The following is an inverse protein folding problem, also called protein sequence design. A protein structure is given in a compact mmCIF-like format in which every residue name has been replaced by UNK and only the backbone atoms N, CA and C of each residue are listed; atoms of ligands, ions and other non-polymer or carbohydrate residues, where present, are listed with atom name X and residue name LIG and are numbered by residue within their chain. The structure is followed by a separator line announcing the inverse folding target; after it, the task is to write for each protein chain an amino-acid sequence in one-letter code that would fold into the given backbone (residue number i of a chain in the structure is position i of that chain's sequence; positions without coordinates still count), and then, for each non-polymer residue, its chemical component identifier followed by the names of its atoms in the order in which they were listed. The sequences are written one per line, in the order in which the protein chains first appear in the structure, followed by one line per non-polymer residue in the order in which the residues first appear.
data_IF_785234677407
#
_entry.id   IF_785234677407
#
_cell.length_a   1.000
_cell.length_b   1.000
_cell.length_c   1.000
_cell.angle_alpha   90.00
_cell.angle_beta   90.00
_cell.angle_gamma   90.00
#
_symmetry.space_group_name_H-M   'P 1'
#
loop_
_entity.id
_entity.type
_entity.pdbx_description
1 polymer ?
#
# COMPACT_ATOMS: atom_id res chain seq x y z
N UNK A 1 12.39 -30.69 -10.66
CA UNK A 1 12.62 -29.56 -11.16
C UNK A 1 11.13 -28.74 -10.92
N UNK A 2 9.97 -29.19 -11.09
CA UNK A 2 8.71 -28.41 -10.97
C UNK A 2 8.20 -28.04 -9.77
N UNK A 3 9.06 -28.23 -8.38
CA UNK A 3 8.59 -27.60 -7.29
C UNK A 3 9.68 -26.44 -6.95
N UNK A 4 10.90 -26.29 -7.59
CA UNK A 4 11.62 -25.08 -7.17
C UNK A 4 11.00 -24.17 -8.27
N UNK A 5 10.79 -23.81 -9.37
CA UNK A 5 10.08 -22.84 -10.32
C UNK A 5 8.89 -22.77 -9.49
N UNK A 6 7.76 -23.74 -9.23
CA UNK A 6 6.50 -23.39 -8.85
C UNK A 6 6.87 -22.26 -7.54
N UNK A 7 8.00 -23.15 -6.46
CA UNK A 7 8.43 -21.71 -5.45
C UNK A 7 8.49 -20.40 -5.62
N UNK A 8 9.34 -20.26 -6.49
CA UNK A 8 10.01 -19.07 -7.00
C UNK A 8 9.08 -18.18 -7.89
N UNK A 9 8.25 -18.89 -8.69
CA UNK A 9 7.03 -18.32 -9.49
C UNK A 9 6.00 -17.57 -8.18
N UNK A 10 5.74 -18.42 -7.08
CA UNK A 10 4.72 -18.01 -5.83
C UNK A 10 5.66 -17.02 -5.43
N UNK A 11 6.99 -17.15 -5.15
CA UNK A 11 7.54 -16.00 -4.07
C UNK A 11 7.82 -14.63 -5.65
N UNK A 12 7.89 -14.60 -7.00
CA UNK A 12 7.93 -13.48 -7.76
C UNK A 12 6.29 -12.90 -7.62
N UNK A 13 5.32 -14.00 -7.36
CA UNK A 13 3.96 -13.36 -7.43
C UNK A 13 3.74 -12.37 -6.14
N UNK A 14 4.30 -12.68 -5.20
CA UNK A 14 4.45 -12.30 -3.56
C UNK A 14 4.88 -10.95 -4.06
N UNK A 15 6.00 -10.68 -4.54
CA UNK A 15 7.00 -9.71 -5.07
C UNK A 15 5.79 -8.36 -5.82
N UNK A 16 5.48 -8.95 -6.85
CA UNK A 16 4.86 -8.17 -7.86
C UNK A 16 3.44 -7.57 -7.06
N UNK A 17 3.06 -8.12 -6.23
CA UNK A 17 1.83 -7.84 -5.55
C UNK A 17 2.41 -6.78 -4.25
N UNK A 18 3.40 -6.76 -3.88
CA UNK A 18 4.17 -5.99 -2.95
C UNK A 18 4.37 -4.37 -3.42
N UNK A 19 4.85 -4.63 -4.42
CA UNK A 19 5.36 -3.56 -5.71
C UNK A 19 3.96 -3.09 -6.18
N UNK A 20 3.13 -3.71 -6.40
CA UNK A 20 1.78 -2.44 -6.76
C UNK A 20 1.28 -1.74 -5.53
N UNK A 21 0.62 -2.61 -4.98
CA UNK A 21 0.45 -1.81 -3.24
C UNK A 21 1.09 -0.47 -2.93
N UNK A 22 2.85 -0.82 -2.93
CA UNK A 22 3.58 0.09 -2.53
C UNK A 22 3.13 1.35 -4.02
N UNK A 23 3.37 1.06 -5.00
CA UNK A 23 3.20 1.69 -6.16
C UNK A 23 2.23 3.06 -5.89
N UNK A 24 0.81 1.93 -5.64
CA UNK A 24 -0.65 3.03 -5.49
C UNK A 24 -0.21 3.62 -3.84
N UNK A 25 -0.01 3.27 -2.95
CA UNK A 25 0.73 4.01 -1.56
C UNK A 25 1.63 5.63 -2.35
N UNK A 26 2.49 4.85 -3.02
CA UNK A 26 3.65 5.91 -3.34
C UNK A 26 2.72 7.16 -4.56
N UNK A 27 1.68 6.64 -5.41
CA UNK A 27 0.98 7.21 -6.34
C UNK A 27 -0.19 8.64 -5.77
N UNK A 28 -0.43 8.11 -4.36
CA UNK A 28 -1.69 8.70 -3.85
C UNK A 28 -0.78 9.59 -2.44
N UNK A 29 0.40 9.53 -1.78
CA UNK A 29 0.45 10.09 -0.61
C UNK A 29 1.87 10.13 -0.79
N UNK A 30 2.91 9.63 -1.94
CA UNK A 30 4.57 9.74 -1.83
C UNK A 30 4.74 10.69 -2.73
N UNK A 31 4.19 11.25 -3.57
CA UNK A 31 4.75 11.64 -4.97
C UNK A 31 4.47 13.61 -4.92
N UNK A 32 3.57 13.72 -4.09
CA UNK A 32 3.29 15.43 -4.40
C UNK A 32 1.97 16.11 -2.97
N UNK A 33 2.84 16.69 -2.69
CA UNK A 33 2.04 17.80 -1.81
C UNK A 33 0.24 17.76 -2.38
N UNK A 34 -0.21 18.40 -3.46
CA UNK A 34 -1.19 19.04 -4.02
C UNK A 34 -2.25 17.41 -4.20
N UNK A 35 -1.61 16.32 -4.56
CA UNK A 35 -2.40 14.95 -4.38
C UNK A 35 -3.16 15.07 -3.12
N UNK A 36 -2.12 14.88 -1.73
CA UNK A 36 -2.60 14.79 -0.39
C UNK A 36 -3.17 15.56 -0.05
N UNK A 37 -3.02 16.83 -0.37
CA UNK A 37 -4.21 18.05 -0.32
C UNK A 37 -5.38 17.90 -0.56
N UNK A 38 -5.38 17.51 -1.83
CA UNK A 38 -6.82 16.92 -2.79
C UNK A 38 -7.65 16.03 -1.96
N UNK A 39 -6.85 14.67 -1.33
CA UNK A 39 -7.50 13.62 -0.85
C UNK A 39 -8.13 14.37 0.68
N UNK A 40 -7.21 15.01 1.36
CA UNK A 40 -7.63 15.59 2.50
C UNK A 40 -8.39 16.80 2.48
N UNK A 41 -8.99 17.54 1.41
CA UNK A 41 -9.59 18.37 1.27
C UNK A 41 -11.04 17.62 0.94
N UNK A 42 -11.38 16.58 0.10
CA UNK A 42 -12.39 15.66 -0.20
C UNK A 42 -12.89 14.90 1.09
N UNK A 43 -12.04 14.36 2.04
CA UNK A 43 -11.96 13.55 3.27
C UNK A 43 -11.07 12.70 3.75
N UNK A 44 -10.51 14.06 4.48
CA UNK A 44 -9.73 13.69 5.69
C UNK A 44 -9.48 12.25 6.73
N UNK A 45 -10.18 12.28 7.01
CA UNK A 45 -10.61 10.83 7.54
C UNK A 45 -10.49 9.50 6.86
N UNK A 46 -11.02 9.36 5.58
CA UNK A 46 -10.47 8.26 4.70
C UNK A 46 -9.63 8.29 4.39
N UNK A 47 -8.79 9.76 3.96
CA UNK A 47 -7.58 9.88 3.11
C UNK A 47 -6.56 9.23 4.53
N UNK A 48 -6.79 9.83 5.71
CA UNK A 48 -5.42 9.10 6.80
C UNK A 48 -5.45 7.79 7.15
N UNK A 49 -6.80 7.33 7.13
CA UNK A 49 -7.11 5.96 7.40
C UNK A 49 -6.64 4.95 5.98
N UNK A 50 -6.89 5.43 4.51
CA UNK A 50 -6.24 4.88 3.65
C UNK A 50 -4.55 5.10 3.22
N UNK A 51 -4.32 6.06 3.87
CA UNK A 51 -2.83 6.43 3.58
C UNK A 51 -2.14 5.04 4.93
N UNK A 52 -2.72 4.70 6.09
CA UNK A 52 -2.12 4.40 7.54
C UNK A 52 -2.07 2.62 6.98
N UNK A 53 -3.40 2.54 6.27
CA UNK A 53 -3.91 0.76 5.85
C UNK A 53 -2.54 0.53 5.01
N UNK A 54 -2.77 1.29 3.49
CA UNK A 54 -1.85 1.18 2.42
C UNK A 54 -0.06 0.64 2.67
N UNK A 55 0.43 1.86 3.80
CA UNK A 55 1.70 2.05 4.43
C UNK A 55 1.91 0.65 5.30
N UNK A 56 0.77 -0.03 5.96
CA UNK A 56 0.64 -1.15 7.01
C UNK A 56 0.87 -2.56 6.28
N UNK A 57 0.06 -2.09 5.00
CA UNK A 57 -0.15 -3.38 4.14
C UNK A 57 1.02 -3.36 3.82
N UNK A 58 2.18 -2.45 3.08
CA UNK A 58 3.51 -2.64 2.61
C UNK A 58 4.34 -2.95 3.57
N UNK A 59 4.27 -2.64 4.77
CA UNK A 59 5.23 -3.42 5.90
C UNK A 59 5.24 -4.93 6.41
N UNK A 60 4.05 -4.96 5.90
CA UNK A 60 3.52 -6.71 6.49
C UNK A 60 4.03 -7.08 4.97
N UNK A 61 3.73 -6.90 3.66
CA UNK A 61 4.26 -7.65 2.60
C UNK A 61 5.85 -7.89 2.67
N UNK A 62 6.50 -6.78 3.25
CA UNK A 62 8.29 -6.77 3.24
C UNK A 62 8.78 -7.85 4.56
N UNK A 63 7.82 -8.05 4.91
CA UNK A 63 7.77 -8.80 6.46
C UNK A 63 7.79 -10.27 5.39
N UNK A 64 6.67 -10.63 5.24
CA UNK A 64 6.14 -11.91 4.73
C UNK A 64 7.46 -12.17 3.59
N UNK A 65 7.60 -11.60 2.98
CA UNK A 65 8.79 -12.05 2.25
C UNK A 65 10.22 -12.63 2.75
N UNK A 66 10.58 -11.85 3.76
CA UNK A 66 11.61 -12.04 4.41
C UNK A 66 11.78 -12.95 5.58
N UNK A 67 10.50 -13.09 6.00
CA UNK A 67 10.23 -14.33 7.24
C UNK A 67 10.96 -15.27 7.34
N UNK A 68 11.38 -16.03 8.23
CA UNK A 68 11.94 -17.58 8.41
C UNK A 68 11.39 -18.21 7.59
N UNK A 69 11.80 -19.47 6.75
CA UNK A 69 11.31 -20.15 5.56
C UNK A 69 10.10 -21.44 6.25
N UNK A 70 10.84 -21.58 7.68
CA UNK A 70 9.88 -22.67 8.53
C UNK A 70 9.04 -21.64 9.78
N UNK A 71 7.96 -21.91 9.94
CA UNK A 71 7.77 -21.91 11.18
C UNK A 71 6.82 -22.93 12.45
N UNK A 72 7.18 -22.82 12.98
CA UNK A 72 7.17 -23.90 14.21
C UNK A 72 7.49 -25.20 14.02
N UNK A 73 8.82 -25.81 14.14
CA UNK A 73 9.00 -27.57 13.84
C UNK A 73 8.48 -28.23 12.67
N UNK A 74 8.99 -27.02 11.32
CA UNK A 74 8.58 -27.35 10.36
C UNK A 74 7.32 -27.91 9.59
N UNK A 75 6.53 -27.45 10.03
CA UNK A 75 4.68 -27.71 10.17
C UNK A 75 4.03 -26.80 9.43
N UNK A 76 4.83 -25.68 9.08
CA UNK A 76 4.16 -24.59 8.02
C UNK A 76 5.33 -24.25 7.09
N UNK A 77 5.91 -24.44 6.02
CA UNK A 77 6.91 -23.56 5.11
C UNK A 77 6.00 -22.07 4.90
N UNK A 78 6.91 -21.18 4.70
CA UNK A 78 6.39 -20.07 4.20
C UNK A 78 7.11 -19.82 2.89
N UNK A 79 6.73 -18.98 1.98
CA UNK A 79 6.88 -18.32 0.56
C UNK A 79 7.82 -17.40 0.82
N UNK A 80 9.16 -17.30 0.84
CA UNK A 80 10.24 -16.27 1.19
C UNK A 80 11.57 -16.28 0.53
N UNK A 81 11.90 -15.56 0.91
CA UNK A 81 13.79 -15.38 0.08
C UNK A 81 14.53 -16.20 0.64
N UNK A 82 14.14 -16.62 2.20
CA UNK A 82 15.23 -17.46 2.89
C UNK A 82 14.92 -19.44 2.11
N UNK A 83 14.30 -19.66 1.48
CA UNK A 83 13.21 -20.69 1.44
C UNK A 83 13.63 -21.28 0.10
N UNK A 84 14.47 -20.45 -1.03
CA UNK A 84 15.02 -20.32 -2.44
C UNK A 84 16.37 -21.26 -1.52
N UNK A 85 16.86 -21.18 -1.12
CA UNK A 85 18.33 -21.98 -0.93
C UNK A 85 18.11 -23.28 -0.61
N UNK A 86 16.56 -23.58 -0.45
CA UNK A 86 15.87 -25.27 -0.21
C UNK A 86 16.28 -25.71 -1.64
N UNK A 87 15.31 -24.91 -2.82
CA UNK A 87 14.93 -25.15 -4.36
C UNK A 87 16.60 -25.46 -4.66
N UNK A 88 17.45 -24.45 -4.59
CA UNK A 88 18.55 -24.09 -5.45
C UNK A 88 19.92 -24.00 -5.09
N UNK A 89 20.48 -24.79 -6.22
CA UNK A 89 21.59 -25.07 -5.23
C UNK A 89 22.71 -24.11 -5.67
N UNK A 90 23.40 -23.70 -4.22
CA UNK A 90 24.31 -22.47 -4.52
C UNK A 90 25.61 -22.69 -3.86
N UNK A 91 26.21 -22.97 -4.85
CA UNK A 91 27.32 -23.23 -4.72
C UNK A 91 28.37 -22.61 -4.28
N UNK A 92 28.15 -21.00 -5.13
CA UNK A 92 28.65 -20.08 -4.87
C UNK A 92 28.14 -19.16 -3.48
N UNK A 93 28.44 -18.77 -2.53
CA UNK A 93 27.88 -18.08 -1.53
C UNK A 93 27.18 -16.70 -1.56
N UNK A 94 26.19 -16.58 -3.64
CA UNK A 94 25.95 -15.02 -3.59
C UNK A 94 24.54 -15.30 -3.33
N UNK A 95 23.56 -16.25 -3.47
CA UNK A 95 22.21 -16.56 -3.27
C UNK A 95 21.93 -15.91 -1.08
N UNK A 96 22.91 -16.54 -0.79
CA UNK A 96 23.01 -16.27 0.93
C UNK A 96 23.45 -14.74 1.32
N UNK A 97 24.55 -14.21 0.37
CA UNK A 97 24.70 -13.02 0.23
C UNK A 97 23.38 -11.70 0.13
N UNK A 98 23.06 -12.10 -0.96
CA UNK A 98 21.67 -11.51 -1.59
C UNK A 98 20.52 -11.51 -0.28
N UNK A 99 20.28 -12.80 0.05
CA UNK A 99 19.11 -13.05 1.10
C UNK A 99 19.56 -12.35 2.37
N UNK A 100 20.62 -12.35 2.71
CA UNK A 100 21.10 -12.11 3.92
C UNK A 100 20.77 -10.48 3.74
N UNK A 101 21.02 -9.51 2.62
CA UNK A 101 21.21 -8.25 2.16
C UNK A 101 19.26 -7.77 2.67
N UNK A 102 18.64 -8.39 1.67
CA UNK A 102 17.32 -8.37 1.78
C UNK A 102 16.67 -8.19 3.04
N UNK A 103 16.87 -9.47 4.30
CA UNK A 103 16.69 -9.57 5.35
C UNK A 103 17.02 -8.10 6.17
N UNK A 104 18.15 -7.41 6.12
CA UNK A 104 18.58 -7.00 6.85
C UNK A 104 17.78 -5.36 6.60
N UNK A 105 17.67 -5.46 4.86
CA UNK A 105 17.01 -4.35 4.21
C UNK A 105 15.45 -3.69 4.75
N UNK A 106 15.13 -5.12 4.99
CA UNK A 106 13.59 -5.14 5.73
C UNK A 106 13.66 -5.60 7.07
N UNK A 107 14.55 -5.69 8.03
CA UNK A 107 14.56 -5.98 9.23
C UNK A 107 13.61 -4.92 10.07
N UNK A 108 13.11 -3.28 9.55
CA UNK A 108 12.71 -2.24 9.96
C UNK A 108 11.31 -2.42 10.28
N UNK A 109 10.69 -3.15 9.26
CA UNK A 109 9.18 -3.97 8.75
C UNK A 109 8.96 -4.68 9.77
N UNK A 110 9.88 -5.86 10.21
CA UNK A 110 9.67 -6.55 11.40
C UNK A 110 9.30 -5.85 13.18
N UNK A 111 10.88 -4.50 13.16
CA UNK A 111 10.52 -4.41 14.62
C UNK A 111 9.02 -3.60 14.09
N UNK A 112 9.04 -2.34 13.17
CA UNK A 112 7.43 -1.66 13.19
C UNK A 112 6.94 -2.56 13.61
N UNK A 113 6.22 -3.68 12.94
CA UNK A 113 5.10 -5.15 13.24
C UNK A 113 5.06 -5.23 14.61
N UNK A 114 6.28 -5.44 15.17
CA UNK A 114 6.72 -5.90 16.48
C UNK A 114 6.01 -4.92 17.41
N UNK A 115 6.59 -3.68 17.39
CA UNK A 115 6.38 -2.45 17.98
C UNK A 115 5.12 -1.87 17.76
N UNK A 116 4.19 -1.88 16.80
CA UNK A 116 3.10 -1.87 16.34
C UNK A 116 1.63 -2.72 17.15
N UNK A 117 2.27 -4.01 16.85
CA UNK A 117 1.58 -5.22 18.17
C UNK A 117 1.56 -4.70 19.61
N UNK A 118 2.71 -4.27 20.24
CA UNK A 118 3.60 -3.77 21.00
C UNK A 118 2.47 -2.90 21.53
N UNK A 119 2.47 -1.96 20.97
CA UNK A 119 1.16 -0.73 21.29
C UNK A 119 0.07 -0.89 21.12
N UNK A 120 -0.48 -2.05 20.91
CA UNK A 120 -1.48 -2.02 21.87
C UNK A 120 -1.81 -2.34 23.26
N UNK A 121 -0.65 -2.47 23.70
CA UNK A 121 -0.19 -2.01 24.91
C UNK A 121 -0.06 -1.02 25.60
N UNK A 122 -0.75 -0.59 27.01
CA UNK A 122 -1.10 0.74 27.67
C UNK A 122 0.27 1.45 27.93
N UNK A 123 1.52 0.65 27.73
CA UNK A 123 2.31 2.14 28.30
C UNK A 123 3.40 3.13 27.01
N UNK A 124 2.61 2.38 26.04
CA UNK A 124 3.24 3.32 24.37
C UNK A 124 1.99 3.65 23.81
N UNK A 125 0.19 3.65 24.40
CA UNK A 125 -0.42 4.87 23.87
C UNK A 125 -0.06 5.80 25.22
N UNK A 126 0.27 5.68 26.21
CA UNK A 126 1.06 7.21 27.17
C UNK A 126 2.08 7.81 26.14
N UNK A 127 2.78 7.77 25.08
CA UNK A 127 3.82 8.43 23.96
C UNK A 127 4.71 8.68 24.54
N UNK A 128 5.65 7.85 25.55
CA UNK A 128 6.62 7.98 25.65
C UNK A 128 7.99 7.32 25.00
N UNK A 129 7.48 6.26 23.44
CA UNK A 129 8.40 5.58 22.86
C UNK A 129 8.22 5.62 21.31
N UNK A 130 9.69 6.72 20.88
CA UNK A 130 9.29 6.87 19.25
C UNK A 130 10.24 5.76 18.69
N UNK A 131 9.19 5.43 17.66
CA UNK A 131 8.93 4.83 16.96
C UNK A 131 10.33 5.00 15.76
N UNK A 132 10.76 3.94 15.75
CA UNK A 132 11.89 3.84 14.33
C UNK A 132 11.14 4.26 13.06
N UNK A 133 11.72 5.30 12.18
CA UNK A 133 10.83 5.98 10.91
C UNK A 133 11.25 5.26 9.81
N UNK A 134 10.34 4.45 9.86
CA UNK A 134 9.83 3.65 8.51
C UNK A 134 9.99 4.23 7.57
N UNK A 135 10.89 4.54 6.78
CA UNK A 135 10.81 5.82 5.53
C UNK A 135 10.33 5.06 4.09
N UNK A 136 10.00 5.80 3.42
CA UNK A 136 9.67 5.52 1.77
C UNK A 136 10.63 4.60 1.21
N UNK A 137 11.99 5.51 1.52
CA UNK A 137 13.74 4.67 1.25
C UNK A 137 13.76 3.44 1.64
N UNK A 138 13.67 3.27 2.55
CA UNK A 138 13.89 1.59 3.34
C UNK A 138 13.04 0.53 2.86
N UNK A 139 11.72 1.38 2.39
CA UNK A 139 10.76 0.40 2.06
C UNK A 139 11.42 0.40 0.60
N UNK A 140 11.46 1.22 -0.18
CA UNK A 140 12.31 1.11 -1.73
C UNK A 140 13.44 -0.14 -1.69
N UNK A 141 14.55 0.38 -0.99
CA UNK A 141 15.56 -0.34 -0.56
C UNK A 141 15.28 -1.72 -0.45
N UNK A 142 14.84 -2.44 0.65
CA UNK A 142 13.88 -3.55 1.01
C UNK A 142 13.25 -3.96 0.09
N UNK A 143 12.54 -3.65 -0.79
CA UNK A 143 11.55 -4.09 -2.34
C UNK A 143 13.06 -3.92 -3.01
N UNK A 144 13.77 -3.55 -3.61
CA UNK A 144 15.03 -3.60 -4.19
C UNK A 144 15.86 -4.95 -4.09
N UNK A 145 16.70 -4.69 -2.92
CA UNK A 145 17.26 -6.31 -2.26
C UNK A 145 16.43 -7.37 -2.29
N UNK A 146 15.11 -7.42 -2.30
CA UNK A 146 14.11 -8.78 -2.46
C UNK A 146 14.03 -9.04 -3.83
N UNK A 147 13.83 -7.90 -4.99
CA UNK A 147 13.74 -8.43 -6.47
C UNK A 147 15.62 -8.54 -6.78
N UNK A 148 16.24 -8.31 -6.30
CA UNK A 148 17.94 -8.62 -6.77
C UNK A 148 18.20 -10.28 -6.46
N UNK A 149 17.37 -10.80 -5.14
CA UNK A 149 17.25 -12.41 -5.17
C UNK A 149 16.67 -12.87 -5.83
N UNK A 150 15.62 -12.15 -6.60
CA UNK A 150 14.78 -12.63 -7.66
C UNK A 150 15.51 -12.94 -9.03
N UNK A 151 15.73 -11.98 -9.42
CA UNK A 151 16.54 -11.35 -10.35
C UNK A 151 17.75 -12.48 -10.98
N UNK A 152 18.57 -12.52 -9.90
CA UNK A 152 19.73 -13.44 -9.82
C UNK A 152 19.28 -15.11 -9.84
N UNK A 153 18.20 -15.77 -9.29
CA UNK A 153 17.66 -16.55 -9.78
C UNK A 153 17.50 -16.91 -11.08
N UNK A 154 16.82 -15.85 -11.58
CA UNK A 154 16.32 -15.66 -12.78
C UNK A 154 17.00 -16.15 -13.68
N UNK A 155 18.22 -15.17 -13.38
CA UNK A 155 19.71 -15.17 -14.20
C UNK A 155 19.92 -16.79 -14.36
N UNK A 156 20.67 -16.90 -12.97
CA UNK A 156 21.45 -18.35 -12.89
C UNK A 156 20.76 -19.29 -13.08
N UNK A 157 19.69 -19.89 -12.91
CA UNK A 157 18.79 -20.95 -12.97
C UNK A 157 18.06 -21.25 -13.78
N UNK A 158 17.42 -19.96 -14.88
CA UNK A 158 16.40 -19.78 -15.42
C UNK A 158 16.45 -19.23 -16.46
N UNK A 159 17.57 -18.53 -16.95
CA UNK A 159 18.30 -17.69 -18.21
C UNK A 159 17.55 -16.36 -18.79
N UNK A 160 16.89 -15.55 -17.58
CA UNK A 160 15.87 -15.06 -17.66
C UNK A 160 16.62 -13.82 -17.06
N UNK A 161 16.36 -12.45 -18.08
CA UNK A 161 16.57 -11.40 -17.47
C UNK A 161 15.17 -10.63 -16.84
N UNK A 162 15.15 -10.34 -15.78
CA UNK A 162 13.74 -10.08 -14.80
C UNK A 162 13.59 -8.85 -15.13
N UNK A 163 12.44 -8.00 -15.18
CA UNK A 163 11.91 -6.76 -15.13
C UNK A 163 10.92 -6.83 -13.51
N UNK A 164 10.95 -6.05 -12.28
CA UNK A 164 10.47 -6.47 -11.15
C UNK A 164 9.36 -5.35 -10.92
N UNK A 165 9.40 -4.66 -11.46
CA UNK A 165 8.64 -3.05 -11.59
C UNK A 165 7.53 -2.97 -12.28
N UNK A 166 6.49 -3.43 -11.78
CA UNK A 166 5.09 -3.52 -12.44
C UNK A 166 5.25 -2.49 -13.47
N UNK A 167 4.13 -2.76 -14.32
CA UNK A 167 3.44 -1.96 -15.50
C UNK A 167 2.30 -1.86 -15.78
N UNK A 168 1.28 -1.34 -14.47
CA UNK A 168 -0.09 -1.49 -15.04
C UNK A 168 -0.37 -1.00 -15.60
N UNK A 169 -1.89 -1.10 -16.05
CA UNK A 169 -2.49 0.12 -16.78
C UNK A 169 -2.20 1.26 -16.64
N UNK A 170 -1.90 2.31 -17.73
CA UNK A 170 -1.68 4.00 -17.70
C UNK A 170 -2.72 4.43 -17.24
N UNK A 171 -1.80 5.46 -16.29
CA UNK A 171 -2.96 6.01 -15.88
C UNK A 171 -4.09 5.95 -14.54
N UNK A 172 -4.22 4.74 -14.16
CA UNK A 172 -5.49 4.05 -12.70
C UNK A 172 -5.68 5.25 -12.10
N UNK A 173 -4.29 5.17 -11.08
CA UNK A 173 -4.35 6.11 -10.04
C UNK A 173 -4.80 7.51 -10.16
N UNK A 174 -4.26 8.52 -11.52
CA UNK A 174 -4.18 9.12 -11.79
C UNK A 174 -5.73 9.84 -12.47
N UNK A 175 -5.99 8.53 -13.12
CA UNK A 175 -7.83 8.74 -13.55
C UNK A 175 -8.67 8.88 -11.79
N UNK A 176 -8.50 8.00 -11.11
CA UNK A 176 -9.15 8.17 -9.61
C UNK A 176 -9.21 9.47 -9.07
N UNK A 177 -7.78 10.17 -9.23
CA UNK A 177 -7.39 11.65 -8.76
C UNK A 177 -8.09 12.91 -9.65
N UNK A 178 -8.09 12.80 -10.67
CA UNK A 178 -9.06 13.02 -11.86
C UNK A 178 -10.47 13.55 -11.93
N UNK A 179 -11.04 12.40 -11.38
CA UNK A 179 -12.24 12.09 -11.15
C UNK A 179 -12.38 12.83 -9.86
N UNK A 180 -11.61 12.48 -8.49
CA UNK A 180 -11.66 13.35 -7.21
C UNK A 180 -11.74 14.45 -7.66
N UNK A 181 -10.33 15.22 -8.25
CA UNK A 181 -11.04 16.62 -8.44
C UNK A 181 -11.99 17.30 -9.02
N UNK A 182 -12.35 16.49 -10.57
CA UNK A 182 -13.69 17.00 -10.68
C UNK A 182 -14.92 16.96 -9.98
N UNK A 183 -15.07 16.42 -9.32
CA UNK A 183 -16.32 15.78 -8.52
C UNK A 183 -15.80 17.11 -7.40
N UNK A 184 -14.82 17.36 -6.79
CA UNK A 184 -14.75 18.19 -5.65
C UNK A 184 -14.77 19.63 -6.37
N UNK A 185 -14.47 20.12 -7.50
CA UNK A 185 -14.79 21.17 -8.13
C UNK A 185 -16.41 21.29 -8.69
N UNK A 186 -16.78 20.90 -8.80
CA UNK A 186 -18.34 20.44 -9.30
C UNK A 186 -19.25 20.62 -7.76
N UNK A 187 -18.57 19.96 -7.00
CA UNK A 187 -19.48 20.09 -5.12
C UNK A 187 -19.29 22.13 -5.20
N UNK A 188 -17.89 21.98 -5.15
CA UNK A 188 -17.54 23.76 -4.68
C UNK A 188 -18.50 24.67 -5.38
N UNK A 189 -18.68 24.31 -7.00
CA UNK A 189 -19.14 25.03 -7.95
C UNK A 189 -20.83 24.86 -7.31
N UNK A 190 -21.34 24.08 -7.01
CA UNK A 190 -23.01 23.59 -6.81
C UNK A 190 -23.11 24.63 -5.16
N UNK A 191 -22.21 24.90 -4.28
CA UNK A 191 -22.17 25.08 -3.46
C UNK A 191 -22.71 26.31 -3.16
N UNK A 192 -21.37 27.21 -4.24
CA UNK A 192 -21.30 28.83 -4.67
C UNK A 192 -22.67 28.92 -5.37
N UNK A 193 -23.25 28.61 -5.90
CA UNK A 193 -24.24 28.68 -6.60
C UNK A 193 -25.63 28.92 -5.64
N UNK A 194 -25.41 27.51 -5.04
CA UNK A 194 -26.44 27.45 -3.61
C UNK A 194 -26.76 28.79 -2.95
N UNK A 195 -25.35 29.12 -2.60
CA UNK A 195 -25.38 30.22 -1.70
C UNK A 195 -25.93 31.54 -2.60
N UNK A 196 -25.26 31.84 -3.58
CA UNK A 196 -25.60 32.96 -4.22
C UNK A 196 -27.32 33.01 -4.19
N UNK A 197 -27.56 31.99 -4.64
CA UNK A 197 -29.34 31.76 -4.94
C UNK A 197 -30.10 32.11 -3.74
N UNK A 198 -29.64 32.09 -2.29
CA UNK A 198 -29.83 32.34 -1.37
C UNK A 198 -29.71 34.13 -0.96
N UNK A 199 -28.61 34.30 -1.01
CA UNK A 199 -27.98 35.92 -0.87
C UNK A 199 -28.84 36.58 -1.71
N UNK A 200 -29.97 36.04 -2.66
CA UNK A 200 -30.19 36.60 -3.35
C UNK A 200 -31.87 37.04 -3.34
N UNK A 201 -31.96 36.18 -2.48
CA UNK A 201 -33.59 35.35 -1.90
C UNK A 201 -34.27 34.96 -3.58
N UNK A 202 -33.66 34.02 -3.91
CA UNK A 202 -34.60 33.49 -5.49
C UNK A 202 -34.83 32.08 -5.23
N UNK A 203 -35.55 31.99 -4.25
CA UNK A 203 -36.27 30.91 -3.92
C UNK A 203 -36.52 29.82 -4.91
N UNK A 204 -37.15 30.16 -6.15
CA UNK A 204 -38.00 29.44 -6.99
C UNK A 204 -36.81 28.85 -7.66
N UNK A 205 -35.94 29.20 -7.84
CA UNK A 205 -34.87 28.83 -8.32
C UNK A 205 -33.72 28.16 -7.99
N UNK A 206 -33.68 27.91 -6.54
CA UNK A 206 -33.24 27.56 -5.63
C UNK A 206 -33.88 26.07 -5.39
N UNK A 207 -35.08 25.90 -5.68
CA UNK A 207 -35.89 24.49 -5.05
C UNK A 207 -35.83 24.01 -6.72
N UNK A 208 -35.79 24.27 -7.52
CA UNK A 208 -35.32 23.74 -9.10
C UNK A 208 -33.75 23.02 -9.27
N UNK A 209 -33.26 24.09 -8.43
CA UNK A 209 -31.61 23.77 -8.86
C UNK A 209 -31.18 22.37 -8.02
N UNK A 210 -32.03 22.55 -6.49
CA UNK A 210 -32.07 20.92 -5.52
C UNK A 210 -32.85 19.63 -6.41
N UNK A 211 -34.00 20.31 -7.38
CA UNK A 211 -34.21 19.14 -7.75
C UNK A 211 -33.65 18.39 -8.83
N UNK A 212 -32.80 19.36 -9.69
CA UNK A 212 -31.96 18.91 -10.83
C UNK A 212 -30.69 17.96 -10.31
N UNK A 213 -30.09 18.27 -9.13
CA UNK A 213 -29.01 17.65 -8.13
C UNK A 213 -29.16 16.34 -7.40
N UNK A 214 -30.28 15.88 -7.80
CA UNK A 214 -30.62 14.95 -6.91
C UNK A 214 -29.00 13.59 -6.75
N UNK A 215 -28.89 13.27 -5.54
CA UNK A 215 -27.66 12.48 -5.84
C UNK A 215 -28.20 11.18 -5.27
N UNK A 216 -27.34 10.23 -6.08
CA UNK A 216 -28.27 8.37 -5.41
C UNK A 216 -28.25 8.55 -4.00
N UNK A 217 -29.39 7.85 -3.71
CA UNK A 217 -29.68 7.48 -2.15
C UNK A 217 -28.24 6.77 -1.70
N UNK A 218 -27.55 5.88 -1.92
CA UNK A 218 -26.12 5.54 -1.80
C UNK A 218 -25.42 6.40 -1.47
N UNK A 219 -25.25 7.17 -1.55
CA UNK A 219 -24.13 7.89 -1.51
C UNK A 219 -24.73 8.79 -0.27
N UNK A 220 -25.71 8.62 0.50
CA UNK A 220 -26.60 9.47 1.34
C UNK A 220 -26.59 8.32 2.56
N UNK A 221 -25.65 9.13 3.82
CA UNK A 221 -26.49 8.07 4.88
C UNK A 221 -27.09 8.09 5.81
N UNK A 222 -28.20 7.51 5.25
CA UNK A 222 -29.35 7.36 6.06
C UNK A 222 -29.99 6.82 7.12
N UNK A 223 -28.53 6.18 7.96
CA UNK A 223 -28.85 5.28 8.86
C UNK A 223 -27.41 5.16 9.38
N UNK A 224 -27.45 5.82 10.53
CA UNK A 224 -26.07 5.91 11.42
C UNK A 224 -25.97 4.91 12.62
N UNK A 225 -24.74 4.12 12.50
CA UNK A 225 -24.49 3.43 13.88
C UNK A 225 -25.13 3.74 15.06
N UNK A 226 -26.00 2.74 15.44
CA UNK A 226 -27.26 3.12 16.70
C UNK A 226 -26.01 1.92 17.70
N UNK A 227 -25.57 1.80 19.20
CA UNK A 227 -25.16 1.30 20.12
C UNK A 227 -26.39 0.46 20.52
N UNK A 228 -26.25 -0.81 20.43
CA UNK A 228 -27.76 -1.69 20.87
C UNK A 228 -26.98 -2.56 21.86
#
# INVERSE_FOLDING_TARGET
MGGAKEYYDLLLHELYTARIEWRLYRSLFGTNKETVDLLNEISGLTAQTLERVLFERTLLNLRKLTDPYEKQRGKHLSVTTKGLSRYFDCSDNTLRKLVNQAERAASFARDWSNKRIAHSDLDYKARKAKLEKASRAAVEDALTSIADVLKWVAHEHFDTTLVTHPIPPLDDERRFLKALYLGKSEMERVSGKKQLLLEQRRYAELDEFRAVSEIPDWLVRKNPPIDV
#
